data_IF_692674249530
#
_entry.id   IF_692674249530
#
_cell.length_a   1.000
_cell.length_b   1.000
_cell.length_c   1.000
_cell.angle_alpha   90.00
_cell.angle_beta   90.00
_cell.angle_gamma   90.00
#
_symmetry.space_group_name_H-M   'P 1'
#
loop_
_entity.id
_entity.type
_entity.pdbx_description
1 polymer ?
#
# COMPACT_ATOMS: atom_id res chain seq x y z
N UNK A 1 55.16 -66.69 -4.49
CA UNK A 1 55.10 -64.98 -3.82
C UNK A 1 54.39 -64.03 -4.69
N UNK A 2 54.34 -64.48 -6.21
CA UNK A 2 53.96 -63.35 -7.23
C UNK A 2 52.29 -63.23 -7.32
N UNK A 3 51.44 -64.18 -6.84
CA UNK A 3 50.36 -64.15 -7.38
C UNK A 3 49.94 -63.11 -5.83
N UNK A 4 50.15 -63.49 -4.59
CA UNK A 4 49.38 -62.49 -3.49
C UNK A 4 49.50 -61.04 -3.74
N UNK A 5 50.62 -60.90 -4.37
CA UNK A 5 50.49 -59.36 -4.88
C UNK A 5 49.79 -59.13 -6.04
N UNK A 6 49.22 -59.32 -6.78
CA UNK A 6 48.18 -59.03 -8.08
C UNK A 6 47.14 -59.24 -7.14
N UNK A 7 46.43 -60.03 -6.09
CA UNK A 7 45.23 -59.69 -5.73
C UNK A 7 44.85 -58.57 -4.51
N UNK A 8 46.21 -58.13 -4.32
CA UNK A 8 46.35 -56.74 -3.36
C UNK A 8 46.11 -55.53 -4.04
N UNK A 9 46.70 -55.54 -5.16
CA UNK A 9 46.61 -54.26 -6.01
C UNK A 9 45.15 -54.09 -7.22
N UNK A 10 44.44 -55.44 -7.21
CA UNK A 10 42.82 -55.62 -7.62
C UNK A 10 41.63 -55.21 -6.39
N UNK A 11 42.21 -55.59 -5.31
CA UNK A 11 41.36 -55.10 -4.78
C UNK A 11 41.17 -53.13 -4.03
N UNK A 12 42.56 -53.17 -4.39
CA UNK A 12 42.97 -51.30 -4.08
C UNK A 12 42.11 -50.56 -5.31
N UNK A 13 42.07 -51.08 -6.55
CA UNK A 13 41.51 -50.28 -7.58
C UNK A 13 40.03 -50.55 -7.49
N UNK A 14 39.62 -51.51 -6.90
CA UNK A 14 37.91 -51.95 -6.93
C UNK A 14 37.20 -51.16 -5.72
N UNK A 15 38.25 -50.52 -4.44
CA UNK A 15 37.82 -49.17 -3.25
C UNK A 15 37.91 -48.06 -3.64
N UNK A 16 38.16 -48.10 -4.77
CA UNK A 16 38.65 -46.13 -5.25
C UNK A 16 37.18 -45.86 -6.45
N UNK A 17 36.80 -46.77 -6.80
CA UNK A 17 35.36 -46.40 -8.29
C UNK A 17 34.05 -46.09 -7.46
N UNK A 18 33.70 -45.82 -6.34
CA UNK A 18 32.50 -45.53 -5.67
C UNK A 18 32.34 -43.94 -4.88
N UNK A 19 33.75 -44.01 -4.73
CA UNK A 19 33.80 -42.53 -4.25
C UNK A 19 34.03 -41.28 -5.18
N UNK A 20 33.81 -41.45 -6.58
CA UNK A 20 33.72 -40.23 -7.52
C UNK A 20 32.51 -40.05 -8.08
N UNK A 21 30.97 -41.08 -7.85
CA UNK A 21 29.82 -40.99 -8.15
C UNK A 21 28.72 -40.06 -7.30
N UNK A 22 29.63 -39.51 -6.10
CA UNK A 22 28.76 -38.82 -5.44
C UNK A 22 28.33 -37.70 -5.28
N UNK A 23 29.43 -36.43 -5.91
CA UNK A 23 29.64 -35.24 -6.06
C UNK A 23 28.87 -34.27 -7.41
N UNK A 24 27.96 -35.44 -8.02
CA UNK A 24 27.29 -34.93 -9.49
C UNK A 24 25.98 -35.29 -9.05
N UNK A 25 25.14 -35.08 -7.70
CA UNK A 25 23.83 -35.00 -8.24
C UNK A 25 22.95 -34.06 -6.63
N UNK A 26 23.66 -32.64 -6.75
CA UNK A 26 22.65 -32.48 -6.25
C UNK A 26 22.72 -30.41 -6.79
N UNK A 27 22.54 -30.40 -8.64
CA UNK A 27 21.84 -29.49 -8.72
C UNK A 27 20.31 -29.39 -8.00
N UNK A 28 20.21 -28.74 -6.85
CA UNK A 28 18.83 -28.41 -6.80
C UNK A 28 18.01 -27.56 -7.49
N UNK A 29 17.43 -28.26 -8.39
CA UNK A 29 16.30 -27.61 -9.17
C UNK A 29 15.80 -26.39 -8.65
N UNK A 30 15.96 -25.18 -8.97
CA UNK A 30 15.27 -24.07 -8.72
C UNK A 30 14.49 -24.15 -9.24
N UNK A 31 13.57 -24.70 -7.83
CA UNK A 31 11.91 -24.71 -7.74
C UNK A 31 11.86 -23.01 -7.77
N UNK A 32 10.87 -22.78 -9.06
CA UNK A 32 9.89 -21.80 -9.39
C UNK A 32 9.62 -20.96 -8.34
N UNK A 33 10.05 -19.93 -7.88
CA UNK A 33 9.44 -19.35 -6.62
C UNK A 33 7.76 -18.53 -6.93
N UNK A 34 6.86 -19.34 -5.89
CA UNK A 34 5.45 -18.53 -6.30
C UNK A 34 4.81 -17.61 -5.69
N UNK A 35 4.71 -16.30 -5.80
CA UNK A 35 4.64 -15.32 -5.29
C UNK A 35 3.36 -15.16 -5.41
N UNK A 36 2.48 -15.10 -4.46
CA UNK A 36 1.15 -14.68 -4.58
C UNK A 36 0.60 -13.57 -4.11
N UNK A 37 -0.39 -12.62 -4.56
CA UNK A 37 -0.97 -11.05 -3.94
C UNK A 37 -1.63 -11.02 -3.95
N UNK A 38 -2.63 -10.37 -2.73
CA UNK A 38 -3.90 -10.24 -2.43
C UNK A 38 -4.26 -9.22 -1.63
N UNK A 39 -4.61 -7.85 -2.82
CA UNK A 39 -4.91 -6.62 -2.61
C UNK A 39 -6.34 -6.77 -1.48
N UNK A 40 -6.88 -5.47 -0.89
CA UNK A 40 -7.99 -5.35 -0.18
C UNK A 40 -9.06 -5.62 -0.85
N UNK A 41 -9.18 -5.21 -2.02
CA UNK A 41 -10.25 -6.04 -3.07
C UNK A 41 -10.08 -4.90 -4.74
N UNK A 42 -10.29 -5.96 -5.52
CA UNK A 42 -10.04 -5.56 -7.30
C UNK A 42 -10.99 -4.50 -7.78
N UNK A 43 -10.52 -4.31 -8.78
CA UNK A 43 -11.42 -3.09 -9.58
C UNK A 43 -10.82 -1.26 -9.46
N UNK A 44 -9.80 -1.56 -8.67
CA UNK A 44 -9.69 -0.40 -8.23
C UNK A 44 -8.27 0.19 -8.85
N UNK A 45 -8.28 1.35 -9.12
CA UNK A 45 -7.03 2.13 -10.00
C UNK A 45 -5.55 1.75 -9.35
N UNK A 46 -5.81 2.23 -7.68
CA UNK A 46 -5.09 1.98 -6.79
C UNK A 46 -4.31 0.54 -6.90
N UNK A 47 -5.08 -0.25 -6.75
CA UNK A 47 -4.66 -1.98 -6.57
C UNK A 47 -4.13 -2.27 -8.05
N UNK A 48 -4.93 -1.77 -8.77
CA UNK A 48 -4.28 -2.34 -10.27
C UNK A 48 -2.72 -1.44 -10.47
N UNK A 49 -2.59 -0.77 -10.23
CA UNK A 49 -1.28 0.19 -10.03
C UNK A 49 0.18 -0.65 -9.44
N UNK A 50 -0.41 -1.03 -8.24
CA UNK A 50 0.47 -1.82 -7.13
C UNK A 50 0.65 -3.38 -8.33
N UNK A 51 -0.38 -3.97 -8.81
CA UNK A 51 -0.50 -5.42 -9.48
C UNK A 51 1.01 -4.71 -10.77
N UNK A 52 0.55 -3.78 -11.23
CA UNK A 52 1.31 -3.43 -12.53
C UNK A 52 3.21 -3.08 -12.15
N UNK A 53 2.88 -3.12 -11.13
CA UNK A 53 4.37 -2.77 -10.34
C UNK A 53 4.79 -4.20 -10.03
N UNK A 54 4.39 -4.71 -9.28
CA UNK A 54 4.82 -5.91 -8.74
C UNK A 54 4.83 -7.36 -10.30
N UNK A 55 4.36 -7.12 -11.40
CA UNK A 55 4.53 -7.56 -12.52
C UNK A 55 5.56 -7.13 -12.95
N UNK A 56 6.36 -5.92 -13.31
CA UNK A 56 7.23 -5.50 -13.65
C UNK A 56 8.73 -5.89 -12.95
N UNK A 57 8.49 -6.33 -11.49
CA UNK A 57 9.70 -6.82 -10.65
C UNK A 57 9.74 -8.18 -11.17
N UNK A 58 8.48 -9.09 -10.91
CA UNK A 58 8.40 -10.56 -11.70
C UNK A 58 9.30 -10.50 -13.21
N UNK A 59 9.25 -9.53 -14.32
CA UNK A 59 9.41 -9.65 -15.10
C UNK A 59 11.41 -9.23 -14.76
N UNK A 60 11.49 -8.58 -14.26
CA UNK A 60 12.90 -7.98 -14.11
C UNK A 60 13.64 -9.67 -13.38
N UNK A 61 12.88 -10.54 -12.28
CA UNK A 61 13.50 -11.40 -11.62
C UNK A 61 13.81 -12.85 -13.05
N UNK A 62 12.79 -12.38 -13.59
CA UNK A 62 13.00 -13.74 -14.81
C UNK A 62 13.25 -13.31 -16.32
N UNK A 63 14.21 -12.22 -15.86
CA UNK A 63 14.97 -11.58 -17.52
C UNK A 63 15.95 -12.73 -18.31
N UNK A 64 16.67 -13.67 -17.26
CA UNK A 64 17.69 -14.49 -17.65
C UNK A 64 17.01 -15.44 -17.90
N UNK A 65 16.40 -16.04 -16.64
CA UNK A 65 15.29 -17.45 -16.74
C UNK A 65 14.31 -17.23 -16.15
N UNK A 66 13.24 -18.41 -15.81
CA UNK A 66 12.32 -18.26 -14.80
C UNK A 66 12.25 -18.66 -13.60
N UNK A 67 12.38 -17.91 -12.81
CA UNK A 67 12.42 -17.93 -11.29
C UNK A 67 11.58 -17.58 -10.37
N UNK A 68 11.24 -16.80 -11.10
CA UNK A 68 9.27 -16.47 -10.12
C UNK A 68 7.78 -16.49 -10.86
N UNK A 69 7.10 -17.12 -10.45
CA UNK A 69 5.73 -17.47 -11.07
C UNK A 69 4.66 -16.27 -9.85
N UNK A 70 4.21 -15.35 -10.53
CA UNK A 70 3.08 -14.55 -9.64
C UNK A 70 1.54 -14.80 -9.73
N UNK A 71 0.91 -15.27 -8.88
CA UNK A 71 -0.34 -15.17 -8.71
C UNK A 71 -0.86 -13.84 -8.11
N UNK A 72 -2.17 -13.79 -8.78
CA UNK A 72 -2.87 -11.87 -7.95
C UNK A 72 -4.39 -12.49 -8.00
N UNK A 73 -5.24 -12.52 -7.01
CA UNK A 73 -6.22 -12.67 -6.65
C UNK A 73 -6.81 -11.67 -5.21
N UNK A 74 -8.06 -11.43 -5.39
CA UNK A 74 -8.67 -10.50 -3.98
C UNK A 74 -10.19 -10.27 -4.31
N UNK A 75 -11.09 -10.18 -3.51
CA UNK A 75 -12.53 -10.21 -3.95
C UNK A 75 -12.32 -9.04 -4.82
N UNK A 76 -14.06 -9.04 -5.40
CA UNK A 76 -14.29 -7.86 -6.02
C UNK A 76 -14.70 -6.35 -5.15
N UNK A 77 -14.87 -5.13 -5.42
CA UNK A 77 -14.80 -4.47 -4.30
C UNK A 77 -16.32 -4.72 -3.75
N UNK A 78 -17.27 -4.85 -4.23
CA UNK A 78 -18.48 -4.88 -3.86
C UNK A 78 -19.02 -6.27 -2.51
N UNK A 79 -17.67 -7.31 -3.10
CA UNK A 79 -17.70 -7.99 -1.83
C UNK A 79 -16.41 -8.05 -0.89
N UNK A 80 -16.11 -6.99 -0.50
CA UNK A 80 -14.53 -7.02 -0.20
C UNK A 80 -14.91 -6.83 1.16
N UNK A 81 -14.93 -8.25 1.71
CA UNK A 81 -15.22 -8.90 2.82
C UNK A 81 -13.74 -9.60 3.60
N UNK A 82 -13.46 -9.78 4.77
CA UNK A 82 -12.60 -10.44 5.38
C UNK A 82 -12.55 -12.18 5.41
N UNK A 83 -13.66 -12.29 5.21
CA UNK A 83 -14.03 -13.79 4.48
C UNK A 83 -13.54 -14.04 3.53
N UNK A 84 -14.17 -13.06 2.53
CA UNK A 84 -13.36 -13.61 0.86
C UNK A 84 -11.55 -13.59 1.38
N UNK A 85 -11.05 -12.36 1.79
CA UNK A 85 -9.02 -12.55 1.87
C UNK A 85 -8.88 -13.61 2.15
N UNK A 86 -9.69 -14.02 3.93
CA UNK A 86 -9.47 -15.66 4.50
C UNK A 86 -9.44 -16.70 3.23
N UNK A 87 -10.45 -16.89 2.91
CA UNK A 87 -10.96 -18.14 1.89
C UNK A 87 -9.57 -17.71 0.49
N UNK A 88 -9.06 -17.17 -0.19
CA UNK A 88 -8.08 -16.69 -1.12
C UNK A 88 -7.03 -17.37 -0.38
N UNK A 89 -6.33 -16.70 1.00
CA UNK A 89 -5.52 -17.09 1.58
C UNK A 89 -5.59 -18.57 2.36
N UNK A 90 -6.45 -19.40 2.70
CA UNK A 90 -6.47 -20.92 2.64
C UNK A 90 -6.15 -21.55 1.23
N UNK A 91 -6.80 -20.64 0.32
CA UNK A 91 -6.31 -21.47 -0.84
C UNK A 91 -5.23 -21.64 -1.48
N UNK A 92 -4.68 -20.53 -1.42
CA UNK A 92 -2.50 -20.50 -1.47
C UNK A 92 -2.31 -21.22 -0.52
N UNK A 93 -2.51 -21.32 0.40
CA UNK A 93 -2.22 -21.85 1.91
C UNK A 93 -1.83 -23.41 1.36
N UNK A 94 -2.95 -24.15 0.54
CA UNK A 94 -3.57 -25.30 0.24
C UNK A 94 -2.48 -25.52 -1.26
N UNK A 95 -2.28 -24.80 -1.74
CA UNK A 95 -1.38 -24.62 -3.19
C UNK A 95 0.26 -24.60 -2.71
N UNK A 96 0.63 -24.20 -1.57
CA UNK A 96 2.31 -24.44 -1.08
C UNK A 96 2.60 -23.35 -1.84
N UNK A 97 2.38 -22.15 -2.02
CA UNK A 97 3.04 -20.89 -2.50
C UNK A 97 4.22 -20.58 -1.80
N UNK A 98 5.16 -20.04 -2.19
CA UNK A 98 6.84 -19.70 -1.56
C UNK A 98 6.37 -18.58 -0.22
N UNK A 99 5.68 -17.61 -0.87
CA UNK A 99 5.18 -15.89 -0.45
C UNK A 99 4.03 -15.44 -0.54
N UNK A 100 3.37 -14.80 0.43
CA UNK A 100 1.96 -14.51 0.57
C UNK A 100 2.81 -13.01 0.87
N UNK A 101 1.80 -12.02 -0.20
CA UNK A 101 2.21 -10.40 -0.15
C UNK A 101 0.69 -10.07 0.24
N UNK A 102 0.26 -9.31 1.35
CA UNK A 102 -1.25 -8.62 1.16
C UNK A 102 -1.04 -7.73 2.15
N UNK A 103 -2.23 -7.05 1.55
CA UNK A 103 -3.01 -6.03 1.83
C UNK A 103 -4.09 -6.37 2.78
N UNK A 104 -4.59 -6.26 3.85
CA UNK A 104 -5.54 -7.12 4.82
C UNK A 104 -6.71 -5.24 4.70
N UNK A 105 -7.88 -5.97 4.79
CA UNK A 105 -9.25 -5.18 4.93
C UNK A 105 -8.80 -4.99 6.91
N UNK A 106 -8.36 -5.87 7.00
CA UNK A 106 -8.67 -5.52 9.30
C UNK A 106 -7.18 -6.75 9.73
N UNK A 107 -6.69 -5.90 10.77
CA UNK A 107 -5.48 -6.88 10.23
C UNK A 107 -5.70 -7.79 11.63
N UNK A 108 -6.66 -7.82 12.58
CA UNK A 108 -7.11 -9.19 13.12
C UNK A 108 -7.46 -10.35 12.54
N UNK A 109 -8.48 -9.75 11.68
CA UNK A 109 -9.56 -10.56 11.46
C UNK A 109 -8.82 -11.75 10.23
N UNK A 110 -7.82 -11.55 9.78
CA UNK A 110 -6.51 -12.40 8.55
C UNK A 110 -5.62 -13.19 9.35
N UNK A 111 -5.19 -12.47 10.70
CA UNK A 111 -4.09 -12.93 11.73
C UNK A 111 -3.70 -14.27 11.80
N UNK A 112 -4.65 -14.69 12.26
CA UNK A 112 -4.96 -16.63 12.36
C UNK A 112 -4.50 -16.97 11.44
N UNK A 113 -4.88 -16.54 10.16
CA UNK A 113 -4.73 -17.46 8.56
C UNK A 113 -3.50 -17.36 8.38
N UNK A 114 -2.54 -16.16 8.37
CA UNK A 114 -1.52 -15.45 8.05
C UNK A 114 -0.45 -16.34 8.68
N UNK A 115 -0.96 -16.47 10.24
CA UNK A 115 -0.09 -17.39 11.37
C UNK A 115 0.08 -18.86 11.01
N UNK A 116 -0.84 -19.50 9.78
CA UNK A 116 -1.53 -20.65 9.65
C UNK A 116 0.07 -20.78 8.37
N UNK A 117 -0.84 -19.79 7.64
CA UNK A 117 0.71 -19.71 6.53
C UNK A 117 2.20 -19.98 6.61
N UNK A 118 2.54 -19.24 7.93
CA UNK A 118 3.98 -18.99 8.13
C UNK A 118 4.14 -20.14 8.94
N UNK A 119 2.90 -21.03 9.83
CA UNK A 119 3.67 -22.44 10.23
C UNK A 119 4.17 -23.64 9.33
N UNK A 120 3.75 -23.12 7.93
CA UNK A 120 3.43 -23.94 6.70
C UNK A 120 5.22 -23.90 6.11
N UNK A 121 5.62 -23.01 6.33
CA UNK A 121 7.14 -22.26 6.50
C UNK A 121 6.76 -21.02 5.06
N UNK A 122 5.57 -20.85 4.37
CA UNK A 122 5.10 -19.54 3.46
C UNK A 122 5.73 -18.30 3.99
N UNK A 123 6.58 -17.54 3.21
CA UNK A 123 6.56 -15.75 3.67
C UNK A 123 5.53 -15.10 3.35
N UNK A 124 5.25 -14.55 4.54
CA UNK A 124 4.09 -13.60 4.96
C UNK A 124 4.52 -12.29 5.11
N UNK A 125 4.47 -11.63 3.99
CA UNK A 125 4.57 -9.70 3.83
C UNK A 125 3.59 -9.08 3.86
N UNK A 126 3.36 -8.37 4.50
CA UNK A 126 2.11 -7.04 4.19
C UNK A 126 2.69 -6.05 3.34
N UNK A 127 1.51 -5.25 2.64
CA UNK A 127 2.13 -4.06 1.78
C UNK A 127 0.62 -3.10 1.86
N UNK A 128 0.51 -2.03 1.84
CA UNK A 128 -0.13 -0.67 1.64
C UNK A 128 -1.01 -0.72 3.46
N UNK A 129 -1.30 -1.76 3.66
CA UNK A 129 -2.09 -1.89 4.69
C UNK A 129 -1.44 -2.85 5.70
N UNK A 130 -0.79 -2.94 7.32
CA UNK A 130 -0.20 -3.86 7.80
C UNK A 130 -0.79 -4.57 8.63
N UNK A 131 -1.07 -5.74 9.31
CA UNK A 131 -1.10 -6.56 9.84
C UNK A 131 -0.60 -6.61 11.33
N UNK A 132 -1.57 -7.75 12.14
CA UNK A 132 -0.74 -8.08 13.75
C UNK A 132 0.90 -8.17 13.06
N UNK A 133 1.55 -7.41 13.63
CA UNK A 133 3.19 -7.98 13.61
C UNK A 133 3.89 -9.60 13.95
N UNK A 134 3.02 -10.25 14.58
CA UNK A 134 3.47 -11.29 14.50
C UNK A 134 2.82 -12.26 13.82
N UNK A 135 2.05 -12.01 13.17
CA UNK A 135 1.20 -12.37 12.29
C UNK A 135 2.08 -12.40 10.57
N UNK A 136 2.87 -11.27 10.61
CA UNK A 136 3.95 -11.57 9.18
C UNK A 136 5.37 -11.61 9.22
N UNK A 137 5.75 -11.48 8.53
CA UNK A 137 7.48 -11.50 8.88
C UNK A 137 7.76 -10.01 8.52
N UNK A 138 7.72 -9.59 7.09
CA UNK A 138 7.57 -7.93 6.75
C UNK A 138 6.43 -7.25 6.51
N UNK A 139 6.66 -5.78 6.61
CA UNK A 139 5.73 -5.04 6.42
C UNK A 139 6.71 -3.97 5.07
N UNK A 140 5.87 -3.97 4.43
CA UNK A 140 6.25 -3.04 3.23
C UNK A 140 5.60 -1.72 3.22
N UNK A 141 5.57 -0.78 3.55
CA UNK A 141 4.96 0.49 4.15
C UNK A 141 5.31 1.26 3.04
N UNK A 142 4.29 2.02 2.51
CA UNK A 142 4.84 3.09 1.67
C UNK A 142 4.99 4.14 1.85
N UNK A 143 4.69 4.81 3.33
CA UNK A 143 5.01 5.95 3.59
C UNK A 143 5.22 5.78 4.83
N UNK A 144 5.17 6.22 6.41
CA UNK A 144 5.05 6.57 7.27
C UNK A 144 4.13 7.65 7.86
N UNK A 145 3.16 7.49 8.70
CA UNK A 145 2.00 8.08 9.21
C UNK A 145 1.74 9.45 9.19
N UNK A 146 2.83 9.91 9.82
CA UNK A 146 3.08 11.37 9.84
C UNK A 146 3.69 12.03 9.11
N UNK A 147 3.83 11.56 7.29
CA UNK A 147 4.48 11.94 6.41
C UNK A 147 3.24 11.67 5.52
N UNK A 148 2.14 11.34 5.51
CA UNK A 148 1.02 11.60 4.95
C UNK A 148 0.36 12.31 5.66
N UNK A 149 0.03 12.62 6.40
CA UNK A 149 -0.85 13.54 7.30
C UNK A 149 -0.42 14.73 7.30
N UNK A 150 0.91 15.26 7.47
CA UNK A 150 1.58 16.17 7.03
C UNK A 150 1.54 16.92 5.42
N UNK A 151 1.45 16.00 4.35
CA UNK A 151 1.35 16.49 3.05
C UNK A 151 0.19 16.61 2.65
N UNK A 152 -1.28 16.23 3.25
CA UNK A 152 -2.42 16.25 3.10
C UNK A 152 -2.96 17.72 4.28
N UNK A 153 -2.06 18.06 5.56
CA UNK A 153 -2.58 19.42 5.81
C UNK A 153 -1.85 20.12 4.88
N UNK A 154 -0.29 20.18 4.86
CA UNK A 154 -0.08 20.86 3.68
C UNK A 154 -0.74 21.20 2.30
N UNK A 155 -1.13 20.51 1.49
CA UNK A 155 -2.25 20.80 0.53
C UNK A 155 -3.26 21.45 1.17
N UNK A 156 -3.97 21.52 1.81
CA UNK A 156 -5.37 21.90 2.25
C UNK A 156 -4.64 23.34 2.87
N UNK A 157 -3.35 23.72 3.67
CA UNK A 157 -3.09 25.32 4.18
C UNK A 157 -2.81 25.80 3.26
N UNK A 158 -2.11 25.13 2.16
CA UNK A 158 -1.77 26.03 1.20
C UNK A 158 -2.62 26.80 0.29
N UNK A 159 -4.04 25.82 -0.18
CA UNK A 159 -5.19 26.47 -0.73
C UNK A 159 -5.46 27.29 0.18
N UNK A 160 -6.07 27.08 1.40
CA UNK A 160 -6.62 27.87 2.52
C UNK A 160 -5.97 29.18 2.77
N UNK A 161 -4.80 29.25 2.95
CA UNK A 161 -4.04 31.12 2.79
C UNK A 161 -4.42 31.71 1.80
N UNK A 162 -3.64 31.04 0.40
CA UNK A 162 -4.62 32.05 -0.60
C UNK A 162 -6.15 32.60 -0.43
N UNK A 163 -6.60 32.02 -0.07
CA UNK A 163 -7.91 32.69 0.36
C UNK A 163 -8.56 33.31 1.63
N UNK A 164 -7.03 33.51 2.13
CA UNK A 164 -6.88 34.52 3.79
C UNK A 164 -7.44 33.64 5.09
N UNK A 165 -7.25 32.16 4.76
CA UNK A 165 -7.41 31.67 6.48
C UNK A 165 -5.50 31.28 6.92
N UNK A 166 -5.74 31.37 8.50
CA UNK A 166 -4.85 31.63 8.91
C UNK A 166 -4.66 31.42 10.37
N UNK A 167 -3.59 31.76 11.16
CA UNK A 167 -3.79 32.15 12.53
C UNK A 167 -4.93 32.92 13.09
N UNK A 168 -4.86 33.98 12.28
CA UNK A 168 -6.08 35.39 12.59
C UNK A 168 -7.22 34.62 12.23
N UNK A 169 -7.35 33.51 11.46
CA UNK A 169 -9.03 33.42 10.47
C UNK A 169 -9.01 32.03 10.58
N UNK A 170 -9.92 31.27 11.29
CA UNK A 170 -9.68 29.50 11.59
C UNK A 170 -10.27 28.97 10.24
N UNK A 171 -9.92 28.12 9.52
CA UNK A 171 -10.69 26.97 9.13
C UNK A 171 -11.06 25.76 9.80
N UNK A 172 -12.63 25.29 9.74
CA UNK A 172 -13.11 23.99 9.81
C UNK A 172 -12.60 23.47 8.66
N UNK A 173 -12.37 21.33 9.00
CA UNK A 173 -12.06 21.21 8.08
C UNK A 173 -13.05 19.31 8.51
N UNK A 174 -13.21 19.16 7.45
CA UNK A 174 -13.60 17.45 7.76
C UNK A 174 -12.73 16.46 6.86
N UNK A 175 -13.10 15.46 7.21
CA UNK A 175 -11.79 14.06 6.49
C UNK A 175 -12.99 13.14 6.00
N UNK A 176 -12.60 12.86 4.94
CA UNK A 176 -13.51 11.57 4.45
C UNK A 176 -12.88 9.76 4.55
N UNK A 177 -12.88 9.40 5.54
CA UNK A 177 -12.12 8.29 4.92
C UNK A 177 -12.49 6.98 4.39
N UNK A 178 -12.51 5.77 5.33
CA UNK A 178 -12.78 4.78 5.03
C UNK A 178 -13.66 4.03 5.66
N UNK A 179 -13.27 2.77 6.90
CA UNK A 179 -14.03 1.95 7.98
C UNK A 179 -13.14 2.10 9.11
N UNK A 180 -13.99 2.16 10.13
CA UNK A 180 -12.75 2.81 11.52
C UNK A 180 -12.29 1.57 12.39
N UNK A 181 -12.29 0.23 10.92
CA UNK A 181 -11.09 -0.84 11.53
C UNK A 181 -10.14 -0.45 10.14
N UNK A 182 -9.79 0.48 9.11
CA UNK A 182 -9.17 0.30 8.63
C UNK A 182 -7.79 1.38 9.09
N UNK A 183 -6.65 0.30 9.53
CA UNK A 183 -5.32 0.64 10.17
C UNK A 183 -4.91 2.01 9.94
N UNK A 184 -4.66 2.08 8.06
CA UNK A 184 -3.74 3.18 7.78
C UNK A 184 -4.35 4.49 7.89
N UNK A 185 -5.64 4.45 7.52
CA UNK A 185 -6.81 6.12 7.96
C UNK A 185 -6.99 5.67 9.57
N UNK A 186 -6.78 4.72 10.55
CA UNK A 186 -6.88 5.20 11.52
C UNK A 186 -5.69 6.11 12.41
N UNK A 187 -4.42 5.62 12.13
CA UNK A 187 -3.16 6.26 12.04
C UNK A 187 -2.88 7.45 11.53
N UNK A 188 -3.71 7.75 10.14
CA UNK A 188 -3.10 9.13 9.76
C UNK A 188 -4.28 9.82 10.48
N UNK A 189 -5.19 10.14 10.78
CA UNK A 189 -6.19 10.61 10.99
C UNK A 189 -5.84 10.97 12.37
N UNK A 190 -5.04 10.24 13.04
CA UNK A 190 -4.14 10.38 14.59
C UNK A 190 -3.44 11.02 14.30
N UNK A 191 -2.10 11.07 13.52
CA UNK A 191 -1.35 12.29 13.00
C UNK A 191 -1.89 13.58 12.63
N UNK A 192 -2.83 13.58 11.78
CA UNK A 192 -3.45 14.51 11.83
C UNK A 192 -3.72 15.49 12.95
N UNK A 193 -4.74 14.93 14.05
CA UNK A 193 -5.29 15.48 14.92
C UNK A 193 -4.00 15.74 15.89
N UNK A 194 -2.97 15.07 15.58
CA UNK A 194 -1.43 15.59 16.42
C UNK A 194 -0.78 16.89 16.07
N UNK A 195 -0.94 17.04 14.58
CA UNK A 195 -0.17 18.55 13.92
C UNK A 195 -1.32 19.69 13.98
N UNK A 196 -2.50 19.34 14.40
CA UNK A 196 -3.46 20.51 14.01
C UNK A 196 -3.49 21.23 15.60
N UNK A 197 -2.85 20.19 16.80
CA UNK A 197 -2.44 20.73 18.34
C UNK A 197 -0.95 21.77 18.10
N UNK A 198 -0.49 22.00 16.69
CA UNK A 198 0.86 22.87 16.84
C UNK A 198 0.37 23.85 16.03
N UNK A 199 1.41 24.90 16.48
CA UNK A 199 0.85 26.73 16.12
C UNK A 199 0.92 26.25 14.24
N UNK A 200 1.68 25.46 13.37
CA UNK A 200 1.47 25.87 12.17
C UNK A 200 0.17 25.31 11.92
N UNK A 201 -0.50 24.29 12.31
CA UNK A 201 -1.92 24.23 12.06
C UNK A 201 -3.12 24.71 12.63
N UNK A 202 -2.84 24.80 13.80
CA UNK A 202 -3.41 25.13 15.40
C UNK A 202 -5.00 25.90 14.44
N UNK A 203 -4.93 26.29 13.81
CA UNK A 203 -6.21 27.54 12.84
C UNK A 203 -6.90 26.92 11.65
N UNK A 204 -6.34 25.54 11.51
CA UNK A 204 -7.25 24.22 11.00
C UNK A 204 -8.14 23.52 12.19
N UNK A 205 -9.54 23.19 12.07
CA UNK A 205 -10.60 22.63 13.41
C UNK A 205 -11.30 21.61 12.66
N UNK A 206 -10.80 20.21 13.28
CA UNK A 206 -12.37 19.43 13.58
C UNK A 206 -13.11 19.98 14.38
N UNK A 207 -14.40 20.36 13.99
CA UNK A 207 -14.88 20.84 15.46
C UNK A 207 -15.83 19.62 16.06
N UNK A 208 -16.12 18.81 15.30
CA UNK A 208 -16.53 17.60 15.69
C UNK A 208 -16.75 16.30 14.97
N UNK A 209 -16.04 15.57 15.96
CA UNK A 209 -15.35 14.22 15.28
C UNK A 209 -16.09 12.85 15.17
N UNK A 210 -17.58 13.33 15.30
CA UNK A 210 -18.55 12.53 14.71
C UNK A 210 -19.48 13.23 13.67
N UNK A 211 -19.27 14.41 13.02
CA UNK A 211 -19.39 15.18 12.09
C UNK A 211 -18.89 15.29 10.76
N UNK A 212 -17.79 15.37 11.32
CA UNK A 212 -16.57 16.02 10.24
C UNK A 212 -15.99 15.34 9.82
N UNK A 213 -15.49 13.76 10.70
CA UNK A 213 -15.23 12.15 10.27
C UNK A 213 -15.75 11.69 9.79
N UNK A 214 -16.06 11.70 8.37
CA UNK A 214 -16.90 10.87 7.72
C UNK A 214 -16.24 9.10 7.15
N UNK A 215 -17.27 8.14 7.42
CA UNK A 215 -16.30 6.54 7.60
C UNK A 215 -17.55 5.42 6.60
N UNK A 216 -17.19 6.25 5.00
CA UNK A 216 -18.36 5.86 4.01
C UNK A 216 -18.31 4.08 4.30
N UNK A 217 -16.89 3.40 4.37
CA UNK A 217 -16.66 2.16 4.25
C UNK A 217 -15.93 2.32 2.69
N UNK A 218 -15.88 1.02 2.34
CA UNK A 218 -15.28 0.18 0.96
C UNK A 218 -16.25 0.47 -0.07
N UNK A 219 -17.55 1.07 -0.03
CA UNK A 219 -18.73 1.07 -1.12
C UNK A 219 -18.79 2.39 -1.86
N UNK A 220 -18.76 2.57 -3.16
CA UNK A 220 -18.29 3.85 -3.94
C UNK A 220 -19.78 4.45 -4.17
N UNK A 221 -20.71 3.94 -3.49
CA UNK A 221 -22.38 4.83 -4.07
C UNK A 221 -22.29 5.16 -2.09
N UNK A 222 -21.85 4.79 -1.31
CA UNK A 222 -22.21 5.53 0.23
C UNK A 222 -21.02 6.52 0.42
N UNK A 223 -19.79 6.29 -0.49
CA UNK A 223 -18.56 7.35 -0.28
C UNK A 223 -19.27 8.94 -1.27
N UNK A 224 -19.91 8.54 -2.60
CA UNK A 224 -20.28 9.37 -3.23
C UNK A 224 -21.39 10.36 -2.37
N UNK A 225 -22.30 9.37 -1.92
CA UNK A 225 -23.23 10.52 -1.15
C UNK A 225 -23.06 10.85 0.43
N UNK A 226 -21.94 10.47 0.62
CA UNK A 226 -21.45 11.27 2.02
C UNK A 226 -20.24 12.60 1.25
N UNK A 227 -19.59 12.45 0.16
CA UNK A 227 -19.38 13.79 -0.03
C UNK A 227 -20.12 14.40 -0.43
N UNK A 228 -21.20 14.46 -0.92
CA UNK A 228 -22.39 15.54 -1.53
C UNK A 228 -22.43 15.84 -0.18
N UNK A 229 -23.12 14.99 0.46
CA UNK A 229 -23.02 15.64 1.86
C UNK A 229 -22.44 16.36 2.32
N UNK A 230 -21.04 16.34 2.61
CA UNK A 230 -20.00 17.28 2.81
C UNK A 230 -20.08 18.10 2.10
N UNK A 231 -19.97 18.76 0.74
CA UNK A 231 -19.75 19.73 -0.70
C UNK A 231 -21.08 20.15 0.43
N UNK A 232 -22.30 20.16 0.39
CA UNK A 232 -23.47 20.93 0.87
C UNK A 232 -22.83 21.66 1.91
N UNK A 233 -22.56 21.16 3.16
CA UNK A 233 -21.50 22.00 4.18
C UNK A 233 -20.61 22.70 3.91
N UNK A 234 -19.88 22.88 2.91
CA UNK A 234 -18.94 23.80 2.80
C UNK A 234 -19.52 24.92 2.09
N UNK A 235 -20.86 25.08 1.75
CA UNK A 235 -21.90 26.08 0.99
C UNK A 235 -22.44 26.64 1.81
N UNK A 236 -22.89 26.17 2.97
CA UNK A 236 -23.51 27.29 3.96
C UNK A 236 -23.72 26.91 5.33
N UNK A 237 -24.58 27.71 6.22
CA UNK A 237 -24.57 27.56 7.62
C UNK A 237 -23.73 27.72 8.42
N UNK A 238 -24.03 28.17 10.02
CA UNK A 238 -22.60 28.10 10.79
C UNK A 238 -21.85 27.54 11.30
N UNK A 239 -22.13 26.00 10.58
CA UNK A 239 -21.29 24.81 10.53
C UNK A 239 -20.19 24.45 9.11
N UNK A 240 -20.30 25.58 8.73
CA UNK A 240 -19.04 25.59 7.34
C UNK A 240 -18.49 24.60 7.48
N UNK A 241 -17.75 24.50 6.76
CA UNK A 241 -16.50 23.62 6.69
C UNK A 241 -15.97 24.08 5.34
N UNK A 242 -14.46 24.32 5.64
CA UNK A 242 -14.22 25.30 4.74
C UNK A 242 -12.98 24.27 3.46
N UNK A 243 -12.37 23.21 4.43
CA UNK A 243 -11.65 21.93 3.58
C UNK A 243 -12.10 20.59 4.07
N UNK A 244 -12.58 19.62 2.69
CA UNK A 244 -12.50 18.37 2.62
C UNK A 244 -11.13 18.06 2.12
N UNK A 245 -10.87 17.14 3.40
CA UNK A 245 -9.68 16.17 3.33
C UNK A 245 -10.23 14.74 2.60
N UNK A 246 -10.07 14.04 1.31
CA UNK A 246 -10.23 12.69 0.87
C UNK A 246 -9.20 12.01 1.46
N UNK A 247 -9.28 11.05 2.29
CA UNK A 247 -8.25 9.84 2.87
C UNK A 247 -7.88 8.77 2.39
N UNK A 248 -8.54 8.42 1.53
CA UNK A 248 -9.02 7.29 0.50
C UNK A 248 -9.05 7.85 -1.29
N UNK A 249 -8.29 7.03 -2.23
CA UNK A 249 -8.74 7.25 -3.58
C UNK A 249 -9.44 7.08 -4.16
N UNK A 250 -10.87 6.82 -3.84
CA UNK A 250 -12.43 7.14 -4.19
C UNK A 250 -12.73 7.98 -3.40
N UNK A 251 -12.64 8.60 -2.37
CA UNK A 251 -12.89 10.16 -1.42
C UNK A 251 -12.66 10.78 -2.34
N UNK A 252 -11.59 11.12 -2.89
CA UNK A 252 -11.23 12.54 -2.93
C UNK A 252 -11.50 12.60 -4.64
N UNK A 253 -11.24 11.77 -5.78
CA UNK A 253 -12.01 11.84 -6.68
C UNK A 253 -13.99 12.25 -6.26
N UNK A 254 -14.43 11.48 -5.56
CA UNK A 254 -15.79 11.43 -5.26
C UNK A 254 -16.26 13.07 -5.03
N UNK A 255 -14.86 13.53 -4.12
CA UNK A 255 -15.44 14.96 -3.36
C UNK A 255 -14.98 15.73 -4.69
N UNK A 256 -14.44 15.28 -5.43
CA UNK A 256 -14.18 16.72 -6.99
C UNK A 256 -15.36 16.67 -7.66
N UNK A 257 -15.72 15.24 -7.87
CA UNK A 257 -17.15 14.58 -8.94
C UNK A 257 -18.36 15.44 -8.08
N UNK A 258 -18.29 15.58 -6.89
CA UNK A 258 -19.78 16.24 -6.25
C UNK A 258 -19.83 17.60 -6.14
N UNK A 259 -19.04 17.81 -5.96
CA UNK A 259 -18.52 19.78 -6.09
C UNK A 259 -18.99 20.19 -7.85
N UNK A 260 -18.56 19.20 -8.92
CA UNK A 260 -18.73 19.66 -10.37
C UNK A 260 -20.39 19.23 -10.45
N UNK A 261 -21.47 18.58 -9.90
CA UNK A 261 -22.28 18.35 -9.96
C UNK A 261 -23.45 18.43 -9.01
N UNK A 262 -22.58 19.52 -7.75
CA UNK A 262 -23.84 20.38 -7.07
C UNK A 262 -24.61 21.10 -7.91
N UNK A 263 -26.15 21.26 -7.32
CA UNK A 263 -26.87 22.48 -7.84
C UNK A 263 -26.58 23.55 -7.10
N UNK A 264 -26.55 23.83 -6.08
CA UNK A 264 -25.60 25.09 -5.59
C UNK A 264 -24.42 24.61 -4.79
N UNK A 265 -23.33 25.07 -5.88
CA UNK A 265 -21.85 25.09 -5.52
C UNK A 265 -21.54 26.02 -4.30
N UNK A 266 -20.64 25.21 -3.48
CA UNK A 266 -20.13 26.35 -2.40
C UNK A 266 -18.97 27.51 -3.44
N UNK A 267 -18.78 28.66 -2.93
CA UNK A 267 -18.22 29.83 -3.30
C UNK A 267 -16.26 29.37 -3.15
N UNK A 268 -15.91 28.70 -4.31
CA UNK A 268 -14.27 28.48 -4.82
C UNK A 268 -13.44 29.14 -4.09
N UNK A 269 -13.63 30.21 -3.65
CA UNK A 269 -12.88 31.27 -2.94
C UNK A 269 -12.63 31.24 -1.92
N UNK A 270 -13.49 30.27 -1.01
CA UNK A 270 -13.50 30.03 -0.02
C UNK A 270 -13.25 28.60 0.93
N UNK A 271 -12.97 27.99 -0.33
CA UNK A 271 -13.15 26.32 0.08
C UNK A 271 -11.76 25.65 -0.45
N UNK A 272 -11.00 24.73 0.12
CA UNK A 272 -10.36 23.89 -0.52
C UNK A 272 -10.92 22.07 -0.21
N UNK A 273 -10.60 21.60 -1.61
CA UNK A 273 -9.91 20.03 -1.17
C UNK A 273 -8.82 19.56 -1.71
N UNK A 274 -8.66 18.39 -1.11
CA UNK A 274 -7.06 17.63 -1.14
C UNK A 274 -7.77 16.36 -0.75
N UNK A 275 -6.63 15.43 -0.94
CA UNK A 275 -6.54 13.98 -0.51
C UNK A 275 -5.94 13.24 -0.98
N UNK A 276 -5.71 12.03 -1.00
CA UNK A 276 -5.10 10.65 -1.52
C UNK A 276 -6.10 10.03 -2.86
N UNK A 277 -5.78 10.59 -3.78
CA UNK A 277 -5.62 9.85 -5.34
C UNK A 277 -4.53 9.43 -5.61
N UNK A 278 -4.96 8.61 -6.86
CA UNK A 278 -4.04 8.30 -7.81
C UNK A 278 -4.27 9.61 -9.14
N UNK A 279 -2.83 10.42 -9.54
CA UNK A 279 -2.71 11.45 -10.28
C UNK A 279 -3.58 11.18 -11.41
N UNK A 280 -3.85 9.69 -12.20
CA UNK A 280 -5.06 10.01 -13.43
C UNK A 280 -6.63 10.04 -12.73
N UNK A 281 -6.79 9.84 -11.67
CA UNK A 281 -8.12 9.89 -11.25
C UNK A 281 -8.78 11.35 -11.15
N UNK A 282 -7.47 12.14 -10.62
CA UNK A 282 -8.27 13.50 -10.20
C UNK A 282 -7.55 14.31 -11.28
N UNK A 283 -6.81 14.15 -12.30
CA UNK A 283 -6.07 15.43 -13.42
C UNK A 283 -6.74 16.14 -13.61
N UNK A 284 -7.98 15.55 -14.18
CA UNK A 284 -9.08 16.17 -14.66
C UNK A 284 -9.65 17.50 -13.52
N UNK A 285 -9.79 17.28 -12.32
CA UNK A 285 -10.36 18.50 -11.13
C UNK A 285 -8.95 18.70 -11.28
N UNK A 286 -7.74 18.64 -11.10
CA UNK A 286 -6.54 19.68 -10.53
C UNK A 286 -6.57 20.72 -11.42
N UNK A 287 -7.09 20.43 -12.68
CA UNK A 287 -6.73 20.97 -14.19
C UNK A 287 -7.76 22.04 -13.84
N UNK A 288 -8.97 21.62 -13.76
CA UNK A 288 -10.22 22.72 -13.80
C UNK A 288 -10.27 24.05 -13.04
N UNK A 289 -9.69 25.43 -13.53
CA UNK A 289 -10.07 26.60 -12.46
C UNK A 289 -10.78 26.40 -11.74
N UNK A 290 -12.39 25.63 -12.28
CA UNK A 290 -13.29 26.12 -11.57
C UNK A 290 -13.61 24.40 -9.77
N UNK A 291 -12.82 23.84 -10.18
CA UNK A 291 -12.54 23.12 -9.15
C UNK A 291 -12.03 23.55 -7.87
N UNK A 292 -12.57 22.96 -6.73
CA UNK A 292 -11.68 23.27 -5.26
C UNK A 292 -10.35 22.27 -5.01
N UNK A 293 -10.70 21.22 -5.49
CA UNK A 293 -9.71 20.10 -5.59
C UNK A 293 -8.41 20.45 -6.71
N UNK A 294 -7.60 21.38 -5.87
CA UNK A 294 -6.41 21.43 -6.37
C UNK A 294 -4.78 21.09 -6.22
N UNK A 295 -4.75 20.21 -5.08
CA UNK A 295 -3.89 19.05 -4.68
C UNK A 295 -4.31 17.76 -4.41
N UNK A 296 -3.14 16.99 -4.78
CA UNK A 296 -3.07 15.68 -4.44
C UNK A 296 -2.54 15.34 -3.77
N UNK A 297 -2.20 14.13 -2.83
CA UNK A 297 -1.28 13.68 -2.35
C UNK A 297 -1.33 11.87 -2.78
N UNK A 298 0.06 11.34 -2.53
CA UNK A 298 -0.06 9.62 -2.83
C UNK A 298 1.83 9.72 -2.45
N UNK A 299 1.67 8.41 -3.46
CA UNK A 299 3.06 7.90 -3.15
C UNK A 299 2.86 7.23 -4.67
N UNK A 300 4.56 6.58 -4.85
CA UNK A 300 4.12 5.45 -6.30
C UNK A 300 3.99 4.34 -5.92
N UNK A 301 2.80 3.86 -6.38
CA UNK A 301 1.96 3.10 -5.99
C UNK A 301 2.56 1.55 -6.37
N UNK A 302 2.74 2.21 -7.70
CA UNK A 302 3.48 1.30 -9.04
C UNK A 302 5.02 0.31 -8.16
N UNK A 303 6.13 1.17 -7.59
CA UNK A 303 7.09 1.36 -6.86
C UNK A 303 6.67 0.17 -5.74
N UNK A 304 5.51 0.59 -5.00
CA UNK A 304 5.25 0.03 -3.91
C UNK A 304 5.10 -2.00 -4.18
N UNK A 305 4.09 -2.02 -5.19
CA UNK A 305 4.18 -3.50 -5.41
C UNK A 305 5.70 -3.75 -5.49
N UNK A 306 5.67 -3.39 -7.22
CA UNK A 306 7.49 -3.75 -7.22
C UNK A 306 8.03 -4.33 -5.90
N UNK A 307 8.74 -3.01 -5.13
CA UNK A 307 9.12 -3.11 -3.56
C UNK A 307 8.93 -4.24 -3.05
N UNK A 308 7.55 -4.96 -3.05
CA UNK A 308 6.94 -5.51 -1.93
C UNK A 308 7.15 -7.09 -3.01
N UNK A 309 7.47 -7.39 -4.00
CA UNK A 309 7.99 -8.63 -4.60
C UNK A 309 9.21 -8.77 -4.72
N UNK A 310 10.53 -7.93 -4.40
CA UNK A 310 11.70 -7.79 -4.10
C UNK A 310 11.70 -8.53 -3.34
N UNK A 311 11.23 -7.64 -1.85
CA UNK A 311 11.66 -8.32 -0.51
C UNK A 311 10.87 -9.98 -0.75
N UNK A 312 9.87 -10.19 -1.07
CA UNK A 312 9.00 -11.39 -0.85
C UNK A 312 10.30 -12.65 -1.29
N UNK A 313 10.71 -12.41 -2.67
CA UNK A 313 11.59 -13.25 -3.00
C UNK A 313 12.46 -13.17 -2.95
N UNK A 314 12.94 -12.26 -2.11
CA UNK A 314 14.57 -12.43 -1.65
C UNK A 314 14.43 -12.99 -0.24
N UNK A 315 13.37 -13.09 0.62
CA UNK A 315 12.95 -13.63 1.89
C UNK A 315 12.85 -14.82 1.35
N UNK A 316 11.90 -15.34 -0.03
CA UNK A 316 11.89 -16.94 -0.37
C UNK A 316 13.03 -17.30 -0.29
N UNK A 317 14.09 -17.04 -0.94
CA UNK A 317 15.34 -17.43 -1.50
C UNK A 317 16.61 -17.20 -0.30
N UNK A 318 16.34 -16.69 0.91
CA UNK A 318 17.08 -16.70 2.01
C UNK A 318 18.21 -15.41 1.84
N UNK A 319 17.34 -14.59 0.76
CA UNK A 319 18.63 -13.60 1.04
C UNK A 319 18.74 -12.49 2.13
N UNK A 320 16.90 -12.45 2.40
CA UNK A 320 16.90 -11.98 3.45
C UNK A 320 16.23 -12.53 4.53
N UNK A 321 16.31 -11.68 5.38
CA UNK A 321 15.29 -12.14 7.11
C UNK A 321 14.30 -11.07 7.24
N UNK A 322 13.65 -10.83 8.04
CA UNK A 322 12.97 -9.76 8.99
C UNK A 322 13.73 -9.16 9.63
N UNK A 323 14.95 -9.86 10.49
CA UNK A 323 15.97 -9.61 10.73
C UNK A 323 17.21 -8.35 10.23
N UNK A 324 17.47 -8.58 9.04
CA UNK A 324 18.15 -8.00 7.66
C UNK A 324 18.57 -6.47 8.22
N UNK A 325 19.61 -6.09 7.66
CA UNK A 325 19.46 -4.37 7.77
C UNK A 325 18.73 -3.81 6.97
N UNK A 326 19.04 -4.29 5.42
CA UNK A 326 18.28 -3.70 4.37
C UNK A 326 18.06 -4.69 3.29
N UNK A 327 17.84 -4.32 2.65
CA UNK A 327 16.83 -4.99 1.53
C UNK A 327 17.57 -4.39 -0.01
N UNK A 328 17.98 -5.01 -1.24
CA UNK A 328 18.16 -4.54 -2.25
C UNK A 328 17.09 -4.70 -2.96
N UNK A 329 16.52 -3.68 -3.06
CA UNK A 329 15.38 -3.89 -3.72
C UNK A 329 15.28 -3.22 -5.49
N UNK A 330 16.35 -4.03 -6.25
CA UNK A 330 16.55 -3.28 -7.55
C UNK A 330 16.62 -2.28 -8.20
N UNK A 331 15.74 -1.91 -8.94
CA UNK A 331 15.35 -0.30 -9.71
C UNK A 331 15.36 1.08 -8.45
N UNK A 332 14.94 0.33 -7.14
CA UNK A 332 14.62 1.67 -6.46
C UNK A 332 16.09 1.49 -4.97
N UNK A 333 16.87 0.71 -5.92
CA UNK A 333 18.11 0.66 -4.81
C UNK A 333 17.91 -0.46 -3.69
N UNK A 334 18.94 0.11 -2.39
CA UNK A 334 18.78 -0.18 -1.13
C UNK A 334 17.94 0.64 -0.11
N UNK A 335 17.06 -0.46 0.68
CA UNK A 335 16.30 0.24 1.65
C UNK A 335 16.77 -0.04 2.70
N UNK A 336 16.09 0.14 3.99
CA UNK A 336 16.79 -0.45 5.03
C UNK A 336 15.18 -0.88 5.76
N UNK A 337 15.63 -2.06 6.71
CA UNK A 337 14.70 -2.75 7.25
C UNK A 337 15.05 -2.13 8.52
N UNK A 338 13.57 -1.98 9.60
CA UNK A 338 13.55 -1.18 10.70
C UNK A 338 12.11 -2.10 11.68
N UNK A 339 12.43 -2.50 12.21
CA UNK A 339 11.05 -3.07 13.09
C UNK A 339 10.29 -4.42 12.46
N UNK A 340 10.82 -5.01 11.19
CA UNK A 340 10.69 -5.39 10.47
C UNK A 340 9.60 -5.23 9.61
N UNK A 341 10.15 -3.57 9.12
CA UNK A 341 9.45 -3.21 8.34
C UNK A 341 10.32 -2.51 7.24
N UNK A 342 10.30 -2.25 5.76
CA UNK A 342 10.75 -1.34 4.40
C UNK A 342 9.95 -0.36 4.10
N UNK A 343 10.07 0.75 4.26
CA UNK A 343 9.68 2.24 3.99
C UNK A 343 9.99 2.66 2.27
N UNK A 344 8.45 2.65 1.60
CA UNK A 344 9.03 2.87 0.07
C UNK A 344 9.79 4.39 0.23
N UNK A 345 9.36 5.46 0.71
CA UNK A 345 9.88 6.59 0.42
C UNK A 345 8.65 7.57 1.41
N UNK A 346 8.80 9.36 0.32
CA UNK A 346 8.23 9.98 1.33
C UNK A 346 6.83 10.33 0.15
N UNK A 347 5.96 10.69 0.88
CA UNK A 347 4.66 11.26 0.29
C UNK A 347 4.98 12.24 -0.66
N UNK A 348 4.61 12.17 -2.19
CA UNK A 348 4.28 13.46 -2.97
C UNK A 348 3.59 13.79 -3.01
N UNK A 349 3.48 15.07 -2.81
CA UNK A 349 2.71 16.24 -3.00
C UNK A 349 2.39 16.86 -4.30
N UNK A 350 1.62 16.80 -4.93
CA UNK A 350 1.33 16.89 -6.49
C UNK A 350 0.03 18.15 -7.33
N UNK A 351 0.56 18.94 -7.60
CA UNK A 351 -1.00 19.87 -8.09
C UNK A 351 -0.83 19.78 -9.76
N UNK A 352 -1.71 21.11 -10.25
CA UNK A 352 -1.86 21.70 -11.38
C UNK A 352 -0.18 21.66 -12.23
N UNK A 353 0.63 21.76 -11.73
CA UNK A 353 2.32 21.93 -12.60
C UNK A 353 2.98 20.76 -12.88
N UNK A 354 2.90 19.81 -12.05
CA UNK A 354 3.17 18.65 -12.16
C UNK A 354 2.63 17.42 -11.91
N UNK A 355 1.70 17.08 -11.85
CA UNK A 355 0.71 16.05 -12.25
C UNK A 355 1.18 15.41 -13.37
N UNK A 356 1.21 16.10 -14.66
CA UNK A 356 1.32 15.32 -16.03
C UNK A 356 2.80 14.15 -15.71
N UNK A 357 3.45 14.14 -14.50
CA UNK A 357 4.68 13.61 -14.74
C UNK A 357 4.20 12.41 -13.98
N UNK A 358 2.78 12.21 -13.47
CA UNK A 358 2.43 10.89 -13.24
C UNK A 358 1.45 10.64 -14.21
N UNK A 359 1.48 8.92 -14.20
CA UNK A 359 0.58 8.08 -14.87
C UNK A 359 0.19 7.02 -14.48
N UNK A 360 -0.47 7.10 -13.38
CA UNK A 360 -0.83 6.16 -12.56
C UNK A 360 -2.31 6.22 -11.63
#
# INVERSE_FOLDING_TARGET
MKSRKILAILLIIALMIPFTMILGACQAKSSVIKIAMLPKFKGENYFDAAKNGAEEAIAELNKEKKVAEFLYDGPPQDQATNQKQVDILEGWIAQKVNVIIVSPNDPTAIAETLKKAQKNGIKVLTYDADAQTDARDLFVNQVVSAGVAQGLLEGAAKILKEKGYGPDATANIACVSSAKTDANQQAWLSEIRNLLKTPEYSWMVIKDENSDVYYPGPDETTTQTQCGTLISRMGAGDDKIQAAIGLTSMATPALGSQFQSASVKPDINEIAITGLATPNAIKAYIKDDTNPLKTGVLWNVMDLGYLAVQCGYQMATGSITSSSASVNAGRLGERKIVDKMVVLGPALVFDKSDIDKYNY
#
